data_IF_432789887730
#
_entry.id   IF_432789887730
#
_cell.length_a   1.000
_cell.length_b   1.000
_cell.length_c   1.000
_cell.angle_alpha   90.00
_cell.angle_beta   90.00
_cell.angle_gamma   90.00
#
_symmetry.space_group_name_H-M   'P 1'
#
loop_
_entity.id
_entity.type
_entity.pdbx_description
1 polymer ?
2 water ?
#
# COMPACT_ATOMS: atom_id res chain seq x y z
N UNK A 47 4.30 -23.54 4.73
CA UNK A 47 3.74 -23.33 3.39
C UNK A 47 3.31 -21.88 3.18
N UNK A 48 2.47 -21.36 4.08
CA UNK A 48 1.90 -20.03 3.93
C UNK A 48 2.94 -18.92 4.00
N UNK A 49 3.89 -19.05 4.92
CA UNK A 49 4.94 -18.04 5.03
C UNK A 49 5.73 -17.96 3.74
N UNK A 50 6.04 -19.12 3.16
CA UNK A 50 6.78 -19.17 1.91
C UNK A 50 6.01 -18.60 0.72
N UNK A 51 4.71 -18.94 0.63
CA UNK A 51 3.90 -18.39 -0.45
C UNK A 51 3.76 -16.88 -0.30
N UNK A 52 3.61 -16.42 0.94
CA UNK A 52 3.52 -14.99 1.22
C UNK A 52 4.76 -14.26 0.71
N UNK A 53 5.94 -14.76 1.09
CA UNK A 53 7.21 -14.23 0.61
C UNK A 53 7.21 -14.21 -0.92
N UNK A 54 6.86 -15.35 -1.51
CA UNK A 54 6.83 -15.50 -2.95
C UNK A 54 5.90 -14.50 -3.62
N UNK A 55 4.68 -14.38 -3.10
CA UNK A 55 3.68 -13.51 -3.70
C UNK A 55 4.06 -12.03 -3.64
N UNK A 56 4.71 -11.62 -2.55
CA UNK A 56 5.19 -10.24 -2.48
C UNK A 56 6.26 -9.99 -3.54
N UNK A 57 7.17 -10.96 -3.71
CA UNK A 57 8.24 -10.82 -4.70
C UNK A 57 7.67 -10.75 -6.11
N UNK A 58 6.75 -11.66 -6.42
CA UNK A 58 6.20 -11.70 -7.78
C UNK A 58 5.31 -10.49 -8.07
N UNK A 59 4.55 -10.07 -7.06
CA UNK A 59 3.78 -8.83 -7.18
C UNK A 59 4.67 -7.63 -7.51
N UNK A 60 5.78 -7.49 -6.79
CA UNK A 60 6.70 -6.38 -7.04
C UNK A 60 7.28 -6.45 -8.45
N UNK A 61 7.59 -7.65 -8.92
CA UNK A 61 8.13 -7.81 -10.26
C UNK A 61 7.11 -7.42 -11.32
N UNK A 62 5.86 -7.86 -11.17
CA UNK A 62 4.81 -7.45 -12.10
C UNK A 62 4.68 -5.92 -12.12
N UNK A 63 4.73 -5.29 -10.95
CA UNK A 63 4.66 -3.84 -10.85
C UNK A 63 5.80 -3.18 -11.63
N UNK A 64 7.02 -3.66 -11.41
CA UNK A 64 8.19 -3.13 -12.08
C UNK A 64 8.07 -3.27 -13.60
N UNK A 65 7.38 -4.31 -14.03
CA UNK A 65 7.24 -4.60 -15.45
C UNK A 65 5.93 -4.07 -16.04
N UNK A 66 5.30 -3.14 -15.34
CA UNK A 66 4.12 -2.44 -15.83
C UNK A 66 2.98 -3.41 -16.12
N UNK A 67 2.78 -4.36 -15.21
CA UNK A 67 1.70 -5.33 -15.31
C UNK A 67 0.89 -5.30 -14.01
N UNK A 68 0.15 -4.20 -13.81
CA UNK A 68 -0.45 -3.94 -12.49
C UNK A 68 -1.65 -4.81 -12.17
N UNK A 69 -2.35 -5.31 -13.19
CA UNK A 69 -3.44 -6.25 -12.94
C UNK A 69 -2.90 -7.58 -12.41
N UNK A 70 -1.84 -8.08 -13.03
CA UNK A 70 -1.17 -9.27 -12.52
C UNK A 70 -0.59 -9.03 -11.13
N UNK A 71 -0.02 -7.85 -10.91
CA UNK A 71 0.52 -7.49 -9.61
C UNK A 71 -0.58 -7.51 -8.53
N UNK A 72 -1.72 -6.93 -8.86
CA UNK A 72 -2.84 -6.90 -7.94
C UNK A 72 -3.20 -8.31 -7.45
N UNK A 73 -3.29 -9.25 -8.39
CA UNK A 73 -3.62 -10.62 -8.04
C UNK A 73 -2.64 -11.21 -7.02
N UNK A 74 -1.35 -10.97 -7.25
CA UNK A 74 -0.33 -11.48 -6.33
C UNK A 74 -0.45 -10.83 -4.96
N UNK A 75 -0.57 -9.51 -4.93
CA UNK A 75 -0.63 -8.78 -3.66
C UNK A 75 -1.90 -9.11 -2.88
N UNK A 76 -2.99 -9.40 -3.59
CA UNK A 76 -4.25 -9.75 -2.94
C UNK A 76 -4.12 -11.09 -2.22
N UNK A 77 -3.43 -12.04 -2.84
CA UNK A 77 -3.10 -13.30 -2.17
C UNK A 77 -2.20 -13.06 -0.96
N UNK A 78 -1.19 -12.21 -1.14
CA UNK A 78 -0.28 -11.90 -0.05
C UNK A 78 -1.06 -11.30 1.13
N UNK A 79 -2.02 -10.42 0.83
CA UNK A 79 -2.82 -9.80 1.88
C UNK A 79 -3.62 -10.84 2.65
N UNK A 80 -4.26 -11.76 1.93
CA UNK A 80 -5.07 -12.80 2.56
C UNK A 80 -4.18 -13.70 3.44
N UNK A 81 -3.02 -14.08 2.92
CA UNK A 81 -2.11 -14.94 3.67
C UNK A 81 -1.54 -14.25 4.90
N UNK A 82 -1.18 -12.98 4.75
CA UNK A 82 -0.64 -12.21 5.86
C UNK A 82 -1.67 -12.07 6.96
N UNK A 83 -2.93 -11.87 6.57
CA UNK A 83 -4.01 -11.79 7.54
C UNK A 83 -4.23 -13.14 8.24
N UNK A 84 -4.17 -14.23 7.48
CA UNK A 84 -4.31 -15.56 8.05
C UNK A 84 -3.19 -15.85 9.05
N UNK A 85 -2.00 -15.39 8.73
CA UNK A 85 -0.81 -15.63 9.55
C UNK A 85 -0.71 -14.65 10.72
N UNK A 86 -1.59 -13.66 10.76
CA UNK A 86 -1.52 -12.58 11.75
C UNK A 86 -0.16 -11.89 11.74
N UNK A 87 0.29 -11.54 10.54
CA UNK A 87 1.57 -10.87 10.35
C UNK A 87 1.28 -9.48 9.78
N UNK A 88 1.05 -8.50 10.67
CA UNK A 88 0.69 -7.16 10.22
C UNK A 88 1.80 -6.46 9.44
N UNK A 89 3.06 -6.80 9.72
CA UNK A 89 4.16 -6.19 9.00
C UNK A 89 4.09 -6.57 7.51
N UNK A 90 3.86 -7.84 7.24
CA UNK A 90 3.73 -8.30 5.86
C UNK A 90 2.40 -7.83 5.27
N UNK A 91 1.38 -7.72 6.11
CA UNK A 91 0.09 -7.21 5.65
C UNK A 91 0.23 -5.81 5.08
N UNK A 92 1.02 -4.97 5.74
CA UNK A 92 1.26 -3.63 5.26
C UNK A 92 1.96 -3.61 3.90
N UNK A 93 2.89 -4.55 3.69
CA UNK A 93 3.58 -4.63 2.40
C UNK A 93 2.60 -5.00 1.30
N UNK A 94 1.70 -5.94 1.60
CA UNK A 94 0.69 -6.34 0.62
C UNK A 94 -0.26 -5.19 0.32
N UNK A 95 -0.69 -4.48 1.35
CA UNK A 95 -1.59 -3.35 1.17
C UNK A 95 -0.96 -2.25 0.33
N UNK A 96 0.32 -1.96 0.57
CA UNK A 96 1.03 -0.97 -0.24
C UNK A 96 1.09 -1.43 -1.70
N UNK A 97 1.37 -2.70 -1.92
CA UNK A 97 1.42 -3.24 -3.27
C UNK A 97 0.08 -3.12 -3.97
N UNK A 98 -1.00 -3.42 -3.25
CA UNK A 98 -2.34 -3.26 -3.81
C UNK A 98 -2.60 -1.79 -4.18
N UNK A 99 -2.28 -0.88 -3.27
CA UNK A 99 -2.46 0.54 -3.51
C UNK A 99 -1.69 1.00 -4.74
N UNK A 100 -0.43 0.59 -4.83
CA UNK A 100 0.40 0.97 -5.99
C UNK A 100 -0.15 0.38 -7.28
N UNK A 101 -0.60 -0.87 -7.23
CA UNK A 101 -1.17 -1.53 -8.40
C UNK A 101 -2.43 -0.80 -8.88
N UNK A 102 -3.25 -0.38 -7.93
CA UNK A 102 -4.47 0.34 -8.26
C UNK A 102 -4.19 1.74 -8.82
N UNK A 103 -3.18 2.42 -8.27
CA UNK A 103 -2.75 3.70 -8.83
C UNK A 103 -2.33 3.56 -10.29
N UNK A 104 -1.57 2.52 -10.62
CA UNK A 104 -1.14 2.29 -12.00
C UNK A 104 -2.33 2.08 -12.93
N UNK A 105 -3.43 1.56 -12.39
CA UNK A 105 -4.63 1.31 -13.15
C UNK A 105 -5.57 2.51 -13.21
N UNK A 106 -5.19 3.60 -12.53
CA UNK A 106 -6.02 4.78 -12.49
C UNK A 106 -7.23 4.63 -11.58
N UNK A 107 -7.15 3.65 -10.67
CA UNK A 107 -8.21 3.39 -9.71
C UNK A 107 -7.86 4.01 -8.37
N UNK A 108 -7.96 5.34 -8.31
CA UNK A 108 -7.43 6.10 -7.18
C UNK A 108 -8.22 5.96 -5.87
N UNK A 109 -9.53 5.84 -5.95
CA UNK A 109 -10.33 5.65 -4.74
C UNK A 109 -10.04 4.30 -4.09
N UNK A 110 -10.00 3.25 -4.89
CA UNK A 110 -9.66 1.94 -4.37
C UNK A 110 -8.25 1.97 -3.82
N UNK A 111 -7.34 2.66 -4.50
CA UNK A 111 -5.96 2.74 -4.03
C UNK A 111 -5.88 3.34 -2.63
N UNK A 112 -6.65 4.40 -2.40
CA UNK A 112 -6.69 5.03 -1.08
C UNK A 112 -7.13 4.07 0.01
N UNK A 113 -8.09 3.20 -0.31
CA UNK A 113 -8.53 2.17 0.64
C UNK A 113 -7.34 1.35 1.13
N UNK A 114 -6.48 0.93 0.22
CA UNK A 114 -5.36 0.06 0.59
C UNK A 114 -4.20 0.80 1.24
N UNK A 115 -3.83 1.97 0.71
CA UNK A 115 -2.82 2.76 1.40
C UNK A 115 -3.29 3.14 2.81
N UNK A 116 -4.59 3.36 2.97
CA UNK A 116 -5.12 3.70 4.28
C UNK A 116 -4.96 2.56 5.27
N UNK A 117 -4.97 1.32 4.76
CA UNK A 117 -4.73 0.16 5.62
C UNK A 117 -3.34 0.20 6.22
N UNK A 118 -2.36 0.66 5.45
CA UNK A 118 -1.00 0.79 5.97
C UNK A 118 -1.04 1.69 7.21
N UNK A 119 -1.73 2.81 7.11
CA UNK A 119 -1.86 3.74 8.23
C UNK A 119 -2.62 3.11 9.41
N UNK A 120 -3.71 2.42 9.10
CA UNK A 120 -4.55 1.86 10.14
C UNK A 120 -3.84 0.74 10.90
N UNK A 121 -3.17 -0.15 10.19
CA UNK A 121 -2.42 -1.23 10.82
C UNK A 121 -1.29 -0.66 11.68
N UNK A 122 -0.62 0.36 11.16
CA UNK A 122 0.47 0.99 11.90
C UNK A 122 0.01 1.56 13.24
N UNK A 123 -1.17 2.17 13.27
CA UNK A 123 -1.70 2.70 14.52
C UNK A 123 -2.05 1.57 15.48
N UNK A 124 -2.72 0.55 14.98
CA UNK A 124 -3.12 -0.58 15.83
C UNK A 124 -1.91 -1.30 16.43
N UNK A 125 -0.85 -1.43 15.65
CA UNK A 125 0.33 -2.18 16.09
C UNK A 125 1.40 -1.31 16.72
N UNK A 126 1.19 0.00 16.70
CA UNK A 126 2.21 0.96 17.13
C UNK A 126 3.56 0.63 16.47
N UNK A 127 3.52 0.48 15.16
CA UNK A 127 4.68 0.06 14.38
C UNK A 127 4.63 0.86 13.09
N UNK A 128 5.65 1.68 12.88
CA UNK A 128 5.57 2.79 11.92
C UNK A 128 6.08 2.56 10.50
N UNK A 129 6.56 1.35 10.20
CA UNK A 129 7.07 1.04 8.87
C UNK A 129 6.08 1.46 7.79
N UNK A 130 6.53 2.25 6.81
CA UNK A 130 5.76 2.53 5.62
C UNK A 130 4.76 3.67 5.68
N UNK A 131 4.57 4.27 6.85
CA UNK A 131 3.64 5.38 7.05
C UNK A 131 3.93 6.56 6.08
N UNK A 132 5.21 6.94 6.04
CA UNK A 132 5.60 8.09 5.23
C UNK A 132 5.22 7.93 3.77
N UNK A 133 5.58 6.78 3.21
CA UNK A 133 5.25 6.49 1.82
C UNK A 133 3.74 6.48 1.59
N UNK A 134 2.99 5.95 2.55
CA UNK A 134 1.55 5.90 2.42
C UNK A 134 0.93 7.30 2.39
N UNK A 135 1.43 8.22 3.21
CA UNK A 135 0.90 9.59 3.18
C UNK A 135 1.09 10.21 1.79
N UNK A 136 2.29 10.03 1.23
CA UNK A 136 2.59 10.61 -0.07
C UNK A 136 1.73 9.99 -1.17
N UNK A 137 1.52 8.67 -1.09
CA UNK A 137 0.72 7.98 -2.10
C UNK A 137 -0.74 8.42 -2.02
N UNK A 138 -1.26 8.58 -0.80
CA UNK A 138 -2.64 9.01 -0.62
C UNK A 138 -2.81 10.43 -1.13
N UNK A 139 -1.84 11.29 -0.85
CA UNK A 139 -1.86 12.65 -1.37
C UNK A 139 -1.92 12.64 -2.90
N UNK A 140 -1.09 11.81 -3.52
CA UNK A 140 -1.07 11.68 -4.97
C UNK A 140 -2.41 11.20 -5.52
N UNK A 141 -3.04 10.26 -4.83
CA UNK A 141 -4.35 9.76 -5.23
C UNK A 141 -5.40 10.87 -5.18
N UNK A 142 -5.43 11.62 -4.07
CA UNK A 142 -6.41 12.69 -3.93
C UNK A 142 -6.18 13.78 -4.98
N UNK A 143 -4.91 14.03 -5.33
CA UNK A 143 -4.60 14.97 -6.40
C UNK A 143 -5.20 14.53 -7.73
N UNK A 144 -5.05 13.25 -8.07
CA UNK A 144 -5.65 12.75 -9.29
C UNK A 144 -7.18 12.81 -9.28
N UNK A 145 -7.77 12.73 -8.09
CA UNK A 145 -9.21 12.80 -7.94
C UNK A 145 -9.72 14.23 -7.88
N UNK A 146 -8.80 15.19 -7.86
CA UNK A 146 -9.16 16.59 -7.82
C UNK A 146 -9.60 17.07 -6.43
N UNK A 147 -9.28 16.28 -5.41
CA UNK A 147 -9.63 16.64 -4.05
C UNK A 147 -8.44 17.37 -3.44
N UNK A 148 -8.32 18.65 -3.76
CA UNK A 148 -7.15 19.41 -3.35
C UNK A 148 -7.05 19.61 -1.84
N UNK A 149 -8.20 19.68 -1.17
CA UNK A 149 -8.22 19.82 0.28
C UNK A 149 -7.57 18.63 0.97
N UNK A 150 -8.05 17.43 0.66
CA UNK A 150 -7.50 16.23 1.27
C UNK A 150 -6.07 15.98 0.79
N UNK A 151 -5.79 16.26 -0.48
CA UNK A 151 -4.44 16.09 -1.00
C UNK A 151 -3.46 16.94 -0.20
N UNK A 152 -3.86 18.17 0.09
CA UNK A 152 -3.01 19.09 0.82
C UNK A 152 -2.72 18.62 2.23
N UNK A 153 -3.73 18.09 2.92
CA UNK A 153 -3.53 17.61 4.29
C UNK A 153 -2.53 16.46 4.32
N UNK A 154 -2.70 15.49 3.43
CA UNK A 154 -1.79 14.35 3.42
C UNK A 154 -0.39 14.74 2.94
N UNK A 155 -0.34 15.65 1.96
CA UNK A 155 0.94 16.13 1.46
C UNK A 155 1.73 16.87 2.55
N UNK A 156 1.05 17.69 3.34
CA UNK A 156 1.71 18.43 4.41
C UNK A 156 2.32 17.47 5.43
N UNK A 157 1.58 16.42 5.78
CA UNK A 157 2.08 15.44 6.73
C UNK A 157 3.25 14.65 6.15
N UNK A 158 3.13 14.29 4.88
CA UNK A 158 4.19 13.60 4.15
C UNK A 158 5.50 14.39 4.22
N UNK A 159 5.45 15.67 3.85
CA UNK A 159 6.65 16.50 3.88
C UNK A 159 7.17 16.70 5.30
N UNK A 160 6.26 16.94 6.25
CA UNK A 160 6.64 17.14 7.65
C UNK A 160 7.38 15.90 8.15
N UNK A 161 6.90 14.74 7.75
CA UNK A 161 7.53 13.49 8.16
C UNK A 161 8.90 13.30 7.49
N UNK A 162 8.98 13.57 6.18
CA UNK A 162 10.26 13.52 5.46
C UNK A 162 11.32 14.43 6.09
N UNK A 163 10.89 15.56 6.62
CA UNK A 163 11.81 16.50 7.26
C UNK A 163 12.44 15.95 8.53
N UNK A 164 11.86 14.88 9.07
CA UNK A 164 12.37 14.23 10.28
C UNK A 164 13.16 12.94 9.95
N UNK A 165 13.38 12.68 8.67
CA UNK A 165 14.15 11.51 8.23
C UNK A 165 15.64 11.68 8.48
#
# INVERSE_FOLDING_TARGET
MKYLLPTAAAGLLLLAAQPAMAMDIGINSDPHHHHHHIPDSEIIVEPKKQELISKLKTGKTFLRNQEPEKAYTEFKIALELAQSLKDPTEEKKAARGLGASLQRQGKYREAIQYHSMVLAISKRESEDSGITEAYGAIADCYTELGDLEKAGKFYDTYIARLETD
#
